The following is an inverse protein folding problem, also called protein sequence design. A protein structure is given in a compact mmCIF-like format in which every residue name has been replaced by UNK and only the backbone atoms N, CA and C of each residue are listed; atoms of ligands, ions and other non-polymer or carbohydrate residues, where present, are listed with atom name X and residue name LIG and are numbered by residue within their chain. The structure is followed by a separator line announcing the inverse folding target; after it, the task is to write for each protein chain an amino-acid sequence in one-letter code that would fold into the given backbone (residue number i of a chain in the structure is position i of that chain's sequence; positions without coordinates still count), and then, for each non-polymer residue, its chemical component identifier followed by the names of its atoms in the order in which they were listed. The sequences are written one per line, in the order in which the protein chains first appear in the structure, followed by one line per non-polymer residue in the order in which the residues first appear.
data_IF_773582821851
#
_entry.id   IF_773582821851
#
_cell.length_a   1.000
_cell.length_b   1.000
_cell.length_c   1.000
_cell.angle_alpha   90.00
_cell.angle_beta   90.00
_cell.angle_gamma   90.00
#
_symmetry.space_group_name_H-M   'P 1'
#
loop_
_entity.id
_entity.type
_entity.pdbx_description
1 polymer ?
#
# COMPACT_ATOMS: atom_id res chain seq x y z
N UNK A 1 -7.73 19.66 -2.78
CA UNK A 1 -7.88 18.65 -1.38
C UNK A 1 -8.65 17.54 -1.33
N UNK A 2 -9.48 16.72 -1.95
CA UNK A 2 -10.02 15.80 -2.42
C UNK A 2 -9.55 14.07 -3.08
N UNK A 3 -8.46 14.94 -3.83
CA UNK A 3 -7.73 13.59 -4.65
C UNK A 3 -6.98 12.39 -3.72
N UNK A 4 -6.62 13.22 -2.40
CA UNK A 4 -5.48 11.92 -1.51
C UNK A 4 -6.87 11.26 -0.79
N UNK A 5 -8.17 11.80 -0.70
CA UNK A 5 -8.63 11.02 -0.10
C UNK A 5 -9.69 9.72 -1.08
N UNK A 6 -9.43 10.42 -2.02
CA UNK A 6 -9.98 8.71 -3.00
C UNK A 6 -8.95 7.79 -3.29
N UNK A 7 -7.56 8.78 -3.11
CA UNK A 7 -6.64 7.19 -3.14
C UNK A 7 -6.75 6.38 -2.31
N UNK A 8 -6.64 7.10 -1.14
CA UNK A 8 -7.07 5.98 0.04
C UNK A 8 -7.94 5.22 0.53
N UNK A 9 -9.12 5.62 -0.53
CA UNK A 9 -10.43 4.77 -0.30
C UNK A 9 -10.07 3.85 -1.10
N UNK A 10 -9.92 4.40 -2.85
CA UNK A 10 -9.58 3.62 -3.91
C UNK A 10 -9.13 1.81 -3.29
N UNK A 11 -7.80 1.96 -3.05
CA UNK A 11 -7.23 1.57 -2.71
C UNK A 11 -7.73 0.38 -1.21
N UNK A 12 -8.12 0.91 -0.38
CA UNK A 12 -8.98 -0.21 0.57
C UNK A 12 -10.54 -0.76 -0.63
N UNK A 13 -11.21 0.26 -1.24
CA UNK A 13 -11.87 -0.90 -1.80
C UNK A 13 -11.86 -1.66 -3.01
N UNK A 14 -10.27 -2.04 -3.40
CA UNK A 14 -9.67 -3.05 -4.53
C UNK A 14 -9.57 -4.12 -3.41
N UNK A 15 -8.43 -3.51 -2.12
CA UNK A 15 -8.53 -4.49 -1.27
C UNK A 15 -9.75 -5.90 -0.86
N UNK A 16 -10.77 -4.93 -0.81
CA UNK A 16 -12.09 -5.43 -0.27
C UNK A 16 -12.57 -6.62 -1.26
N UNK A 17 -12.08 -5.98 -2.32
CA UNK A 17 -12.61 -6.80 -3.71
C UNK A 17 -11.60 -8.06 -4.11
N UNK A 18 -10.69 -7.97 -3.83
CA UNK A 18 -9.36 -9.30 -3.83
C UNK A 18 -9.98 -10.43 -3.31
N UNK A 19 -9.31 -11.59 -4.21
CA UNK A 19 -9.66 -12.80 -3.38
C UNK A 19 -8.57 -12.85 -2.64
N UNK A 20 -8.33 -14.45 -2.17
CA UNK A 20 -7.35 -14.45 -1.03
C UNK A 20 -5.86 -14.82 -2.26
N UNK A 21 -5.16 -14.30 -2.08
CA UNK A 21 -3.46 -14.61 -2.81
C UNK A 21 -3.83 -13.22 -3.83
N UNK A 22 -4.42 -12.68 -4.01
CA UNK A 22 -4.57 -11.75 -5.08
C UNK A 22 -3.67 -10.23 -4.70
N UNK A 23 -2.91 -9.70 -5.92
CA UNK A 23 -1.94 -8.56 -5.46
C UNK A 23 -2.23 -7.61 -5.99
N UNK A 24 -2.37 -6.22 -5.52
CA UNK A 24 -2.41 -4.77 -5.60
C UNK A 24 -1.28 -4.42 -5.76
N UNK A 25 -1.02 -4.02 -7.17
CA UNK A 25 0.37 -3.61 -7.47
C UNK A 25 0.49 -1.94 -7.78
N UNK A 26 0.92 -0.91 -6.83
CA UNK A 26 0.29 0.84 -7.30
C UNK A 26 1.74 1.12 -7.62
N UNK A 27 1.58 2.10 -8.65
CA UNK A 27 2.50 3.38 -9.68
C UNK A 27 2.49 4.75 -9.38
N UNK A 28 2.98 5.43 -7.70
CA UNK A 28 3.33 6.45 -7.75
C UNK A 28 4.34 7.51 -8.40
N UNK A 29 3.97 9.07 -8.73
CA UNK A 29 5.22 9.91 -8.88
C UNK A 29 5.56 10.84 -8.26
N UNK A 30 4.68 11.21 -6.88
CA UNK A 30 4.82 11.88 -6.49
C UNK A 30 5.15 11.41 -4.76
N UNK A 31 6.09 12.10 -3.71
CA UNK A 31 6.19 11.65 -2.47
C UNK A 31 4.94 11.84 -1.68
N UNK A 32 3.65 12.57 -2.12
CA UNK A 32 2.15 12.24 -1.19
C UNK A 32 1.38 11.27 -1.66
N UNK A 33 1.78 10.71 -2.84
CA UNK A 33 0.81 9.99 -3.25
C UNK A 33 1.36 8.47 -2.67
N UNK A 34 2.65 8.24 -2.87
CA UNK A 34 3.93 7.05 -1.96
C UNK A 34 3.47 7.11 -0.50
N UNK A 35 3.40 8.31 -0.01
CA UNK A 35 3.24 7.89 1.73
C UNK A 35 1.71 7.71 1.94
N UNK A 36 1.06 7.61 1.13
CA UNK A 36 -0.54 7.46 1.21
C UNK A 36 -0.32 5.84 1.11
N UNK A 37 -0.37 5.26 0.08
CA UNK A 37 -0.30 4.31 -0.64
C UNK A 37 0.71 3.52 0.73
N UNK A 38 1.38 4.01 1.10
CA UNK A 38 2.84 3.44 2.28
C UNK A 38 2.14 2.87 3.79
N UNK A 39 1.34 4.53 4.41
CA UNK A 39 0.59 3.78 5.32
C UNK A 39 -0.63 3.30 5.08
N UNK A 40 -1.76 3.46 3.90
CA UNK A 40 -2.91 2.32 3.36
C UNK A 40 -2.39 0.82 3.59
N UNK A 41 -1.31 0.57 3.15
CA UNK A 41 -1.06 -0.86 3.09
C UNK A 41 -0.73 -0.93 4.08
N UNK A 42 -0.03 -0.44 5.04
CA UNK A 42 0.97 -0.69 6.37
C UNK A 42 -0.72 -0.76 7.75
N UNK A 43 -1.61 -0.02 7.31
CA UNK A 43 -2.58 0.14 7.75
C UNK A 43 -3.21 -1.40 7.61
N UNK A 44 -3.33 -1.47 6.78
CA UNK A 44 -4.32 -3.14 5.94
C UNK A 44 -3.41 -3.88 6.31
N UNK A 45 -2.53 -4.24 6.58
CA UNK A 45 -1.87 -4.87 7.42
C UNK A 45 -1.29 -5.21 9.22
N UNK A 46 -2.02 -4.20 9.85
CA UNK A 46 -1.80 -4.62 11.22
C UNK A 46 -3.07 -5.29 11.15
N UNK A 47 -3.22 -6.41 11.92
CA UNK A 47 -4.16 -7.15 12.82
C UNK A 47 -4.56 -5.98 13.63
N UNK A 48 -3.51 -6.06 14.99
CA UNK A 48 -4.55 -5.55 16.30
C UNK A 48 -3.83 -3.95 15.86
N UNK A 49 -4.99 -3.70 16.66
CA UNK A 49 -5.16 -1.97 17.13
C UNK A 49 -5.21 -1.52 18.31
N UNK A 50 -5.05 -2.30 18.97
CA UNK A 50 -5.30 -2.17 20.78
C UNK A 50 -4.03 -1.28 21.01
N UNK A 51 -4.45 -0.73 22.15
CA UNK A 51 -2.56 0.12 23.03
C UNK A 51 -2.35 -1.75 23.17
N UNK A 52 -0.92 -1.18 23.53
CA UNK A 52 -0.26 -2.20 23.95
C UNK A 52 0.03 -2.52 25.71
N UNK A 53 -1.12 -1.54 26.11
CA UNK A 53 -1.31 -1.95 27.85
C UNK A 53 -2.60 -2.59 27.90
N UNK A 54 -2.99 -2.76 26.61
CA UNK A 54 -4.22 -4.19 26.75
C UNK A 54 -3.35 -5.50 27.05
N UNK A 55 -4.42 -6.00 27.84
CA UNK A 55 -3.80 -7.84 28.53
C UNK A 55 -4.39 -8.64 26.96
N UNK A 56 -5.60 -8.27 26.50
CA UNK A 56 -6.39 -8.91 25.32
C UNK A 56 -6.61 -8.27 24.61
N UNK A 57 -6.29 -8.60 23.30
CA UNK A 57 -6.83 -7.61 22.15
C UNK A 57 -8.72 -8.11 21.68
N UNK A 58 -8.91 -7.02 21.60
CA UNK A 58 -10.69 -6.82 21.84
C UNK A 58 -10.99 -6.36 20.56
N UNK A 59 -10.26 -5.66 19.44
CA UNK A 59 -10.44 -4.91 18.60
C UNK A 59 -11.34 -6.30 17.27
N UNK A 60 -10.79 -7.50 17.51
CA UNK A 60 -10.85 -8.44 16.36
C UNK A 60 -10.45 -7.66 14.83
N UNK A 61 -9.49 -7.05 14.76
CA UNK A 61 -9.23 -7.07 13.21
C UNK A 61 -8.17 -7.90 13.20
N UNK A 62 -8.27 -8.59 12.19
CA UNK A 62 -7.32 -9.47 11.13
C UNK A 62 -6.68 -8.79 9.88
N UNK A 63 -5.31 -9.18 10.14
CA UNK A 63 -4.74 -8.18 8.70
C UNK A 63 -4.86 -8.82 7.54
N UNK A 64 -5.73 -7.54 6.72
CA UNK A 64 -6.34 -7.84 5.23
C UNK A 64 -5.12 -8.24 4.29
N UNK A 65 -4.19 -7.65 4.07
CA UNK A 65 -2.81 -8.04 3.12
C UNK A 65 -1.54 -8.28 3.73
N UNK A 66 -0.49 -8.99 3.19
CA UNK A 66 0.86 -9.14 3.44
C UNK A 66 1.72 -7.97 2.33
N UNK A 67 2.17 -6.96 2.89
CA UNK A 67 2.78 -6.13 2.22
C UNK A 67 4.20 -7.16 1.53
N UNK A 68 4.09 -6.86 0.38
CA UNK A 68 5.54 -8.00 -0.94
C UNK A 68 6.58 -6.69 -1.06
N UNK A 69 6.63 -5.36 -1.02
CA UNK A 69 7.39 -4.76 -1.41
C UNK A 69 7.67 -4.08 0.25
N UNK A 70 8.94 -3.80 0.65
CA UNK A 70 9.01 -3.01 2.29
C UNK A 70 8.65 -1.43 1.44
N UNK A 71 9.97 -1.85 0.63
CA UNK A 71 10.94 -0.31 0.21
C UNK A 71 10.03 -0.22 -1.37
N UNK A 72 9.75 0.51 -1.82
CA UNK A 72 9.15 1.25 -3.23
C UNK A 72 10.40 0.37 -4.18
N UNK A 73 9.86 -0.41 -5.65
CA UNK A 73 10.34 -0.50 -6.50
C UNK A 73 10.94 0.79 -7.52
N UNK A 74 12.13 1.17 -7.89
CA UNK A 74 12.50 1.92 -8.40
C UNK A 74 12.54 1.75 -9.61
N UNK A 75 12.44 2.76 -10.72
CA UNK A 75 12.95 2.29 -12.18
C UNK A 75 14.57 2.06 -12.46
N UNK A 76 14.44 1.50 -13.53
CA UNK A 76 16.14 0.87 -13.58
C UNK A 76 16.68 1.94 -14.48
N UNK A 77 17.90 2.15 -14.80
CA UNK A 77 19.17 3.08 -15.26
C UNK A 77 18.64 2.36 -17.22
N UNK A 78 18.56 1.47 -17.79
CA UNK A 78 17.70 1.48 -19.02
C UNK A 78 16.90 2.23 -19.06
N UNK A 79 15.40 1.99 -18.07
CA UNK A 79 14.21 2.25 -17.99
C UNK A 79 14.22 4.11 -17.83
N UNK A 80 14.96 4.50 -17.25
CA UNK A 80 15.47 5.44 -17.30
C UNK A 80 16.22 6.62 -18.74
N UNK A 81 16.58 5.85 -19.60
CA UNK A 81 17.52 5.96 -20.63
C UNK A 81 15.83 6.14 -21.91
N UNK A 82 15.10 5.01 -21.76
CA UNK A 82 13.85 4.97 -22.62
C UNK A 82 12.81 5.90 -22.32
N UNK A 83 12.74 6.14 -20.98
CA UNK A 83 11.70 7.33 -20.56
C UNK A 83 11.93 7.71 -19.35
N UNK A 84 12.16 8.88 -19.50
CA UNK A 84 12.73 10.09 -18.68
C UNK A 84 11.59 10.65 -17.52
N UNK A 85 10.48 9.90 -18.30
CA UNK A 85 9.06 10.46 -17.34
C UNK A 85 9.36 9.06 -16.19
N UNK A 86 9.70 8.08 -15.98
CA UNK A 86 9.94 7.11 -15.17
C UNK A 86 10.79 7.57 -13.63
N UNK A 87 11.41 8.81 -14.15
CA UNK A 87 12.38 9.17 -12.88
C UNK A 87 11.90 9.24 -11.55
N UNK A 88 10.40 9.69 -10.97
CA UNK A 88 10.28 9.90 -9.99
C UNK A 88 8.83 8.57 -9.79
N UNK A 89 8.81 7.78 -10.35
CA UNK A 89 8.06 6.18 -10.17
C UNK A 89 8.71 5.28 -9.08
N UNK A 90 7.32 5.09 -8.19
CA UNK A 90 7.94 4.21 -7.45
C UNK A 90 6.84 3.35 -7.67
N UNK A 91 6.86 1.63 -7.26
CA UNK A 91 5.99 0.52 -7.45
C UNK A 91 5.79 -0.11 -5.54
N UNK A 92 4.53 0.19 -5.41
CA UNK A 92 4.33 -0.93 -4.38
C UNK A 92 3.31 -1.97 -4.27
N UNK A 93 3.57 -3.02 -3.71
CA UNK A 93 2.94 -4.04 -4.35
C UNK A 93 2.84 -5.05 -2.46
N UNK A 94 1.26 -4.91 -2.23
CA UNK A 94 0.51 -6.19 -1.17
C UNK A 94 -0.34 -7.18 -2.04
N UNK A 95 -0.49 -8.29 -1.26
CA UNK A 95 -0.87 -9.67 -1.53
C UNK A 95 -2.20 -9.46 -0.18
N UNK A 96 -3.63 -9.68 -0.90
CA UNK A 96 -4.56 -10.25 0.02
C UNK A 96 -4.61 -11.68 0.64
N UNK A 97 -4.45 -11.68 1.99
CA UNK A 97 -4.52 -12.57 2.70
C UNK A 97 -5.96 -13.50 2.67
#
# INVERSE_FOLDING_TARGET
NGELEILERTIKDIVGSLKGGGRLAVITFHSLEDRIVKQTFSELSKGCVCPPDFPVCVCGKKPQVKIITRKPILPTEEELKINSRSKSAKLRVCEKL
#
